data_IF_521895816482
#
_entry.id   IF_521895816482
#
_cell.length_a   1.000
_cell.length_b   1.000
_cell.length_c   1.000
_cell.angle_alpha   90.00
_cell.angle_beta   90.00
_cell.angle_gamma   90.00
#
_symmetry.space_group_name_H-M   'P 1'
#
loop_
_entity.id
_entity.type
_entity.pdbx_description
1 polymer ?
2 water ?
#
# COMPACT_ATOMS: atom_id res chain seq x y z
N UNK A 2 -5.68 -9.23 -34.98
CA UNK A 2 -4.87 -8.59 -33.95
C UNK A 2 -4.02 -7.46 -34.51
N UNK A 3 -4.31 -7.07 -35.75
CA UNK A 3 -3.59 -5.99 -36.41
C UNK A 3 -3.60 -4.73 -35.56
N UNK A 4 -4.78 -4.35 -35.06
CA UNK A 4 -4.97 -3.12 -34.31
C UNK A 4 -4.98 -3.35 -32.81
N UNK A 5 -4.67 -4.56 -32.34
CA UNK A 5 -4.78 -4.87 -30.93
C UNK A 5 -3.76 -4.06 -30.12
N UNK A 6 -2.48 -3.98 -30.50
CA UNK A 6 -1.56 -3.13 -29.72
C UNK A 6 -2.01 -1.67 -29.63
N UNK A 7 -2.30 -1.03 -30.77
CA UNK A 7 -2.80 0.34 -30.73
C UNK A 7 -3.99 0.49 -29.80
N UNK A 8 -4.99 -0.36 -29.94
CA UNK A 8 -6.23 -0.16 -29.20
C UNK A 8 -6.10 -0.56 -27.74
N UNK A 9 -5.01 -1.25 -27.36
CA UNK A 9 -4.72 -1.50 -25.96
C UNK A 9 -3.87 -0.41 -25.32
N UNK A 10 -3.37 0.55 -26.10
CA UNK A 10 -2.45 1.58 -25.59
C UNK A 10 -3.25 2.74 -25.00
N UNK A 11 -3.18 2.88 -23.68
CA UNK A 11 -3.93 3.91 -22.96
C UNK A 11 -3.03 5.07 -22.59
N UNK A 12 -3.58 6.28 -22.71
CA UNK A 12 -2.99 7.45 -22.08
C UNK A 12 -3.34 7.43 -20.59
N UNK A 13 -2.38 7.82 -19.75
CA UNK A 13 -2.60 7.98 -18.32
C UNK A 13 -2.57 9.46 -17.95
N UNK A 14 -3.50 9.88 -17.10
CA UNK A 14 -3.49 11.20 -16.49
C UNK A 14 -3.41 11.05 -14.98
N UNK A 15 -2.45 11.74 -14.36
CA UNK A 15 -2.22 11.61 -12.93
C UNK A 15 -2.44 12.97 -12.27
N UNK A 16 -3.24 12.99 -11.20
CA UNK A 16 -3.51 14.19 -10.44
C UNK A 16 -2.95 13.97 -9.04
N UNK A 17 -1.79 14.56 -8.77
CA UNK A 17 -1.11 14.40 -7.50
C UNK A 17 -1.58 15.50 -6.56
N UNK A 18 -2.22 15.10 -5.46
CA UNK A 18 -2.81 16.03 -4.51
C UNK A 18 -1.91 16.15 -3.29
N UNK A 19 -1.67 17.39 -2.86
CA UNK A 19 -0.94 17.69 -1.63
C UNK A 19 -1.69 18.78 -0.90
N UNK A 20 -2.28 18.45 0.25
CA UNK A 20 -3.12 19.41 0.92
C UNK A 20 -4.31 19.73 0.04
N UNK A 21 -4.48 21.01 -0.30
CA UNK A 21 -5.53 21.44 -1.20
C UNK A 21 -4.98 21.92 -2.55
N UNK A 22 -3.78 21.49 -2.92
CA UNK A 22 -3.16 21.83 -4.18
C UNK A 22 -2.89 20.56 -4.98
N UNK A 23 -3.07 20.65 -6.30
CA UNK A 23 -2.92 19.52 -7.21
C UNK A 23 -1.96 19.91 -8.32
N UNK A 24 -1.09 18.99 -8.72
CA UNK A 24 -0.30 19.09 -9.93
C UNK A 24 -0.56 17.85 -10.76
N UNK A 25 -0.58 18.01 -12.09
CA UNK A 25 -0.93 16.92 -12.98
C UNK A 25 0.23 16.54 -13.89
N UNK A 26 0.26 15.27 -14.28
CA UNK A 26 1.22 14.77 -15.23
C UNK A 26 0.55 13.72 -16.10
N UNK A 27 1.27 13.25 -17.11
CA UNK A 27 0.73 12.21 -17.97
C UNK A 27 1.75 11.09 -18.14
N UNK A 28 1.21 9.93 -18.49
CA UNK A 28 2.02 8.78 -18.83
C UNK A 28 1.30 7.86 -19.79
N UNK A 29 1.72 6.60 -19.84
CA UNK A 29 1.18 5.61 -20.76
C UNK A 29 1.00 4.28 -20.04
N UNK A 30 0.12 3.43 -20.58
CA UNK A 30 -0.13 2.10 -20.04
C UNK A 30 -0.70 1.22 -21.14
N UNK A 31 -0.74 -0.09 -20.87
CA UNK A 31 -1.29 -1.07 -21.82
C UNK A 31 -2.32 -1.94 -21.13
N UNK A 32 -3.46 -2.14 -21.80
CA UNK A 32 -4.45 -3.12 -21.35
C UNK A 32 -3.95 -4.54 -21.67
N UNK A 33 -3.80 -5.37 -20.63
CA UNK A 33 -3.43 -6.78 -20.78
C UNK A 33 -4.50 -7.71 -20.23
N UNK A 34 -5.62 -7.16 -19.81
CA UNK A 34 -6.85 -7.87 -19.47
C UNK A 34 -7.97 -6.86 -19.66
N UNK A 35 -9.23 -7.29 -19.64
CA UNK A 35 -10.31 -6.31 -19.79
C UNK A 35 -10.26 -5.20 -18.75
N UNK A 36 -9.66 -5.46 -17.59
CA UNK A 36 -9.68 -4.48 -16.51
C UNK A 36 -8.34 -4.41 -15.80
N UNK A 37 -7.23 -4.62 -16.53
CA UNK A 37 -5.89 -4.63 -15.93
C UNK A 37 -4.95 -3.89 -16.86
N UNK A 38 -4.19 -2.95 -16.29
CA UNK A 38 -3.20 -2.15 -17.03
C UNK A 38 -1.81 -2.53 -16.58
N UNK A 39 -0.88 -2.55 -17.53
CA UNK A 39 0.55 -2.65 -17.24
C UNK A 39 1.19 -1.27 -17.43
N UNK A 40 2.03 -0.87 -16.48
CA UNK A 40 2.68 0.43 -16.60
C UNK A 40 3.94 0.47 -15.73
N UNK A 41 4.57 1.65 -15.69
CA UNK A 41 5.77 1.87 -14.88
C UNK A 41 5.36 2.41 -13.52
N UNK A 42 6.13 2.05 -12.49
CA UNK A 42 5.81 2.52 -11.15
C UNK A 42 6.02 4.02 -11.03
N UNK A 43 6.87 4.62 -11.87
CA UNK A 43 7.23 6.01 -11.64
C UNK A 43 6.20 6.99 -12.19
N UNK A 44 5.11 6.51 -12.80
CA UNK A 44 3.96 7.37 -12.96
C UNK A 44 3.29 7.69 -11.62
N UNK A 45 3.64 6.96 -10.55
CA UNK A 45 2.95 7.06 -9.27
C UNK A 45 3.87 7.32 -8.09
N UNK A 46 5.12 6.84 -8.17
CA UNK A 46 6.03 6.94 -7.04
C UNK A 46 7.37 7.53 -7.49
N UNK A 47 8.10 8.05 -6.51
CA UNK A 47 9.46 8.53 -6.71
C UNK A 47 10.31 8.08 -5.53
N UNK A 48 11.59 8.43 -5.55
CA UNK A 48 12.50 8.05 -4.47
C UNK A 48 12.15 8.79 -3.19
N UNK A 49 12.26 8.08 -2.06
CA UNK A 49 12.19 8.75 -0.78
C UNK A 49 13.37 9.71 -0.64
N UNK A 50 13.30 10.54 0.40
CA UNK A 50 14.32 11.58 0.57
C UNK A 50 15.72 10.98 0.62
N UNK A 51 15.86 9.82 1.25
CA UNK A 51 17.17 9.19 1.39
C UNK A 51 17.39 8.06 0.40
N UNK A 52 16.54 7.93 -0.62
CA UNK A 52 16.58 6.88 -1.64
C UNK A 52 16.39 5.48 -1.06
N UNK A 53 15.93 5.35 0.17
CA UNK A 53 15.80 4.02 0.74
C UNK A 53 14.53 3.30 0.30
N UNK A 54 13.54 4.02 -0.23
CA UNK A 54 12.29 3.36 -0.61
C UNK A 54 11.56 4.20 -1.65
N UNK A 55 10.67 3.54 -2.39
CA UNK A 55 9.71 4.25 -3.19
C UNK A 55 8.62 4.84 -2.33
N UNK A 56 8.03 5.94 -2.81
CA UNK A 56 7.13 6.76 -2.01
C UNK A 56 6.16 7.43 -2.96
N UNK A 57 4.89 7.47 -2.58
CA UNK A 57 3.88 8.03 -3.49
C UNK A 57 4.16 9.49 -3.78
N UNK A 58 4.00 9.85 -5.06
CA UNK A 58 3.89 11.24 -5.45
C UNK A 58 2.54 11.78 -5.02
N UNK A 59 2.53 12.89 -4.30
CA UNK A 59 1.29 13.42 -3.76
C UNK A 59 0.81 12.57 -2.60
N UNK A 60 -0.44 12.81 -2.21
CA UNK A 60 -1.08 12.12 -1.10
C UNK A 60 -1.90 10.94 -1.65
N UNK A 61 -1.47 9.72 -1.32
CA UNK A 61 -2.08 8.54 -1.93
C UNK A 61 -3.57 8.44 -1.64
N UNK A 62 -4.02 8.97 -0.51
CA UNK A 62 -5.45 8.95 -0.18
C UNK A 62 -6.25 10.00 -0.95
N UNK A 63 -5.57 10.96 -1.59
CA UNK A 63 -6.25 12.03 -2.31
C UNK A 63 -6.02 12.00 -3.81
N UNK A 64 -4.92 11.41 -4.27
CA UNK A 64 -4.63 11.37 -5.69
C UNK A 64 -5.78 10.75 -6.47
N UNK A 65 -5.90 11.15 -7.73
CA UNK A 65 -6.82 10.52 -8.67
C UNK A 65 -6.07 10.28 -9.95
N UNK A 66 -6.40 9.19 -10.63
CA UNK A 66 -5.77 8.85 -11.89
C UNK A 66 -6.83 8.43 -12.90
N UNK A 67 -6.47 8.52 -14.18
CA UNK A 67 -7.42 8.32 -15.26
C UNK A 67 -6.70 7.66 -16.43
N UNK A 68 -7.41 6.77 -17.13
CA UNK A 68 -6.90 6.17 -18.36
C UNK A 68 -7.82 6.55 -19.51
N UNK A 69 -7.27 6.60 -20.72
CA UNK A 69 -8.07 6.93 -21.90
C UNK A 69 -7.54 6.17 -23.10
N UNK A 70 -8.43 5.51 -23.84
CA UNK A 70 -8.03 4.71 -25.00
C UNK A 70 -8.27 5.48 -26.29
N UNK A 71 -7.68 5.04 -27.41
CA UNK A 71 -7.81 5.81 -28.66
C UNK A 71 -9.24 6.02 -29.11
N UNK A 72 -10.17 5.12 -28.78
CA UNK A 72 -11.56 5.32 -29.15
C UNK A 72 -12.27 6.34 -28.27
N UNK A 73 -11.57 6.93 -27.30
CA UNK A 73 -12.12 7.99 -26.48
C UNK A 73 -12.70 7.55 -25.15
N UNK A 74 -12.79 6.25 -24.92
CA UNK A 74 -13.29 5.73 -23.64
C UNK A 74 -12.29 6.03 -22.53
N UNK A 75 -12.82 6.22 -21.32
CA UNK A 75 -11.96 6.56 -20.19
C UNK A 75 -12.55 5.98 -18.91
N UNK A 76 -11.70 5.89 -17.89
CA UNK A 76 -12.13 5.49 -16.57
C UNK A 76 -11.12 5.95 -15.54
N UNK A 77 -11.48 5.80 -14.27
CA UNK A 77 -10.67 6.29 -13.17
C UNK A 77 -10.22 5.17 -12.24
N UNK A 78 -9.18 5.46 -11.48
CA UNK A 78 -8.71 4.57 -10.45
C UNK A 78 -7.99 5.39 -9.38
N UNK A 79 -7.60 4.71 -8.30
CA UNK A 79 -6.97 5.32 -7.15
C UNK A 79 -5.77 4.47 -6.74
N UNK A 80 -5.06 4.94 -5.70
CA UNK A 80 -3.89 4.21 -5.23
C UNK A 80 -4.25 2.80 -4.76
N UNK A 81 -5.49 2.58 -4.29
CA UNK A 81 -5.91 1.26 -3.88
C UNK A 81 -5.86 0.24 -5.02
N UNK A 82 -5.81 0.70 -6.26
CA UNK A 82 -5.84 -0.17 -7.43
C UNK A 82 -4.47 -0.46 -8.00
N UNK A 83 -3.40 0.09 -7.41
CA UNK A 83 -2.05 0.00 -7.95
C UNK A 83 -1.27 -1.08 -7.21
N UNK A 84 -0.65 -1.97 -7.98
CA UNK A 84 0.16 -3.07 -7.45
C UNK A 84 1.58 -2.85 -7.94
N UNK A 85 2.50 -2.56 -7.02
CA UNK A 85 3.89 -2.35 -7.39
C UNK A 85 4.64 -3.67 -7.31
N UNK A 86 5.47 -3.94 -8.32
CA UNK A 86 6.30 -5.13 -8.29
C UNK A 86 7.22 -5.10 -7.08
N UNK A 87 7.83 -3.94 -6.80
CA UNK A 87 8.69 -3.80 -5.62
C UNK A 87 8.85 -2.30 -5.33
N UNK A 88 7.90 -1.75 -4.57
CA UNK A 88 7.95 -0.34 -4.20
C UNK A 88 9.14 -0.05 -3.27
N UNK A 89 9.44 -0.97 -2.36
CA UNK A 89 10.55 -0.74 -1.42
C UNK A 89 11.87 -0.53 -2.16
N UNK A 90 12.18 -1.42 -3.10
CA UNK A 90 13.44 -1.38 -3.84
C UNK A 90 13.34 -0.61 -5.14
N UNK A 91 12.22 0.06 -5.39
CA UNK A 91 12.11 0.93 -6.56
C UNK A 91 13.36 1.80 -6.80
N UNK A 92 13.96 2.45 -5.80
CA UNK A 92 15.11 3.32 -6.11
C UNK A 92 16.34 2.57 -6.60
N UNK A 93 16.40 1.25 -6.47
CA UNK A 93 17.61 0.51 -6.77
C UNK A 93 17.84 0.31 -8.27
N UNK A 94 16.83 0.47 -9.10
CA UNK A 94 17.03 0.31 -10.53
C UNK A 94 15.73 0.08 -11.28
N UNK A 95 15.85 0.19 -12.60
CA UNK A 95 14.70 0.08 -13.50
C UNK A 95 14.08 -1.31 -13.49
N UNK A 96 14.78 -2.33 -12.98
CA UNK A 96 14.18 -3.65 -12.84
C UNK A 96 12.92 -3.60 -11.99
N UNK A 97 12.84 -2.62 -11.07
CA UNK A 97 11.70 -2.51 -10.17
C UNK A 97 10.71 -1.44 -10.58
N UNK A 98 10.93 -0.80 -11.72
CA UNK A 98 10.04 0.29 -12.16
C UNK A 98 8.91 -0.36 -12.96
N UNK A 99 7.96 -0.93 -12.22
CA UNK A 99 6.98 -1.83 -12.80
C UNK A 99 5.72 -1.84 -11.93
N UNK A 100 4.54 -1.66 -12.54
CA UNK A 100 3.30 -1.64 -11.77
C UNK A 100 2.13 -2.17 -12.60
N UNK A 101 1.13 -2.70 -11.90
CA UNK A 101 -0.07 -3.25 -12.52
C UNK A 101 -1.28 -2.64 -11.83
N UNK A 102 -2.27 -2.23 -12.63
CA UNK A 102 -3.47 -1.56 -12.12
C UNK A 102 -4.66 -2.47 -12.35
N UNK A 103 -5.40 -2.77 -11.28
CA UNK A 103 -6.62 -3.58 -11.35
C UNK A 103 -7.81 -2.63 -11.30
N UNK A 104 -8.50 -2.50 -12.42
CA UNK A 104 -9.66 -1.66 -12.55
C UNK A 104 -10.91 -2.41 -12.11
N UNK A 105 -12.03 -1.71 -11.92
CA UNK A 105 -13.27 -2.40 -11.52
C UNK A 105 -13.66 -3.48 -12.53
N UNK A 106 -14.38 -4.50 -12.03
CA UNK A 106 -14.81 -5.58 -12.89
C UNK A 106 -15.75 -5.10 -13.98
N UNK A 107 -16.38 -3.93 -13.81
CA UNK A 107 -17.24 -3.32 -14.80
C UNK A 107 -16.48 -2.77 -16.00
N UNK A 108 -15.15 -2.74 -15.93
CA UNK A 108 -14.32 -2.37 -17.06
C UNK A 108 -14.11 -3.59 -17.93
N UNK A 109 -14.50 -3.51 -19.19
CA UNK A 109 -14.56 -4.68 -20.06
C UNK A 109 -13.89 -4.40 -21.40
N UNK A 110 -12.69 -3.83 -21.35
CA UNK A 110 -12.03 -3.32 -22.54
C UNK A 110 -11.42 -4.44 -23.37
N UNK A 111 -11.34 -4.22 -24.67
CA UNK A 111 -10.46 -5.03 -25.50
C UNK A 111 -9.03 -4.84 -25.03
N UNK A 112 -8.21 -5.86 -25.24
CA UNK A 112 -6.87 -5.83 -24.66
C UNK A 112 -5.91 -6.69 -25.47
N UNK A 113 -4.63 -6.47 -25.23
CA UNK A 113 -3.57 -7.29 -25.77
C UNK A 113 -3.23 -8.41 -24.80
N UNK A 114 -2.48 -9.39 -25.29
CA UNK A 114 -2.04 -10.52 -24.48
C UNK A 114 -0.63 -10.29 -23.97
N UNK A 115 -0.43 -10.51 -22.69
CA UNK A 115 0.91 -10.72 -22.17
C UNK A 115 1.49 -11.99 -22.79
N UNK A 116 2.76 -11.91 -23.19
CA UNK A 116 3.40 -13.07 -23.83
C UNK A 116 3.34 -14.28 -22.90
N UNK A 117 3.08 -15.45 -23.48
CA UNK A 117 2.94 -16.67 -22.68
C UNK A 117 4.30 -17.15 -22.17
N UNK A 118 5.30 -17.19 -23.05
CA UNK A 118 6.63 -17.70 -22.70
C UNK A 118 7.68 -16.61 -22.86
N UNK A 119 8.63 -16.57 -21.92
CA UNK A 119 9.74 -15.63 -22.02
C UNK A 119 10.61 -15.92 -23.22
N UNK A 120 10.93 -14.89 -24.00
CA UNK A 120 11.89 -15.00 -25.10
C UNK A 120 12.87 -13.84 -24.99
N UNK A 121 14.15 -14.19 -24.84
CA UNK A 121 15.20 -13.19 -24.75
C UNK A 121 15.21 -12.30 -25.98
N UNK A 122 15.28 -10.99 -25.74
CA UNK A 122 15.42 -9.99 -26.79
C UNK A 122 16.91 -9.73 -26.99
N UNK A 123 17.35 -9.74 -28.24
CA UNK A 123 18.76 -9.58 -28.60
C UNK A 123 19.02 -8.22 -29.23
N UNK A 124 20.26 -7.76 -29.11
CA UNK A 124 20.68 -6.57 -29.84
C UNK A 124 20.51 -6.85 -31.32
N UNK A 125 19.97 -5.85 -32.04
CA UNK A 125 19.60 -5.82 -33.45
C UNK A 125 18.19 -6.36 -33.68
N UNK A 126 17.49 -6.83 -32.65
CA UNK A 126 16.07 -7.11 -32.76
C UNK A 126 15.30 -5.83 -33.00
N UNK A 127 14.19 -5.95 -33.73
CA UNK A 127 13.29 -4.84 -33.97
C UNK A 127 12.05 -4.99 -33.09
N UNK A 128 11.72 -3.94 -32.35
CA UNK A 128 10.60 -3.95 -31.43
C UNK A 128 9.56 -2.93 -31.87
N UNK A 129 8.37 -3.11 -31.33
CA UNK A 129 7.26 -2.19 -31.59
C UNK A 129 6.81 -1.65 -30.24
N UNK A 130 6.95 -0.35 -30.07
CA UNK A 130 6.73 0.30 -28.78
C UNK A 130 5.66 1.36 -28.97
N UNK A 131 4.69 1.37 -28.07
CA UNK A 131 3.56 2.27 -28.15
C UNK A 131 3.52 3.14 -26.89
N UNK A 132 3.07 4.37 -27.03
CA UNK A 132 2.94 5.23 -25.87
C UNK A 132 2.42 6.61 -26.23
N UNK A 133 2.51 7.53 -25.27
CA UNK A 133 1.97 8.88 -25.42
C UNK A 133 3.02 9.92 -25.04
N UNK A 134 4.08 10.07 -25.83
CA UNK A 134 5.02 11.17 -25.59
C UNK A 134 4.32 12.50 -25.67
N UNK A 135 4.43 13.29 -24.60
CA UNK A 135 3.73 14.57 -24.48
C UNK A 135 2.22 14.41 -24.58
N UNK A 136 1.72 13.24 -24.21
CA UNK A 136 0.32 12.91 -24.24
C UNK A 136 -0.23 12.63 -25.62
N UNK A 137 0.62 12.59 -26.64
CA UNK A 137 0.20 12.35 -28.02
C UNK A 137 0.54 10.92 -28.41
N UNK A 138 -0.37 10.27 -29.14
CA UNK A 138 -0.19 8.86 -29.49
C UNK A 138 1.01 8.68 -30.42
N UNK A 139 1.83 7.68 -30.12
CA UNK A 139 3.00 7.41 -30.95
C UNK A 139 3.27 5.92 -31.00
N UNK A 140 3.71 5.45 -32.16
CA UNK A 140 4.10 4.06 -32.38
C UNK A 140 5.52 4.07 -32.93
N UNK A 141 6.46 3.54 -32.15
CA UNK A 141 7.81 3.33 -32.64
C UNK A 141 7.84 1.98 -33.35
N UNK A 142 7.77 2.01 -34.68
CA UNK A 142 7.63 0.79 -35.47
C UNK A 142 9.01 0.21 -35.78
N UNK A 143 9.22 -1.05 -35.39
CA UNK A 143 10.45 -1.79 -35.69
C UNK A 143 11.69 -0.98 -35.29
N UNK A 144 11.68 -0.44 -34.08
CA UNK A 144 12.86 0.26 -33.59
C UNK A 144 13.89 -0.77 -33.14
N UNK A 145 15.15 -0.52 -33.48
CA UNK A 145 16.20 -1.52 -33.30
C UNK A 145 16.78 -1.44 -31.90
N UNK A 146 17.02 -2.61 -31.31
CA UNK A 146 17.71 -2.68 -30.02
C UNK A 146 19.20 -2.49 -30.27
N UNK A 147 19.78 -1.49 -29.62
CA UNK A 147 21.18 -1.17 -29.82
C UNK A 147 22.08 -1.60 -28.67
N UNK A 148 21.55 -1.62 -27.45
CA UNK A 148 22.32 -1.89 -26.23
C UNK A 148 21.43 -2.70 -25.30
N UNK A 149 22.02 -3.66 -24.59
CA UNK A 149 21.27 -4.39 -23.58
C UNK A 149 21.99 -4.33 -22.24
N UNK A 150 21.21 -4.39 -21.17
CA UNK A 150 21.75 -4.32 -19.81
C UNK A 150 21.15 -5.43 -18.97
N UNK A 151 21.99 -6.35 -18.51
CA UNK A 151 21.50 -7.43 -17.64
C UNK A 151 21.31 -6.89 -16.23
N UNK A 152 20.05 -6.78 -15.81
CA UNK A 152 19.72 -6.35 -14.46
C UNK A 152 19.77 -7.53 -13.49
N UNK A 153 19.40 -8.72 -13.97
CA UNK A 153 19.38 -9.93 -13.18
C UNK A 153 19.20 -11.08 -14.16
N UNK A 154 19.17 -12.30 -13.61
CA UNK A 154 19.00 -13.47 -14.47
C UNK A 154 17.74 -13.33 -15.31
N UNK A 155 17.91 -13.41 -16.63
CA UNK A 155 16.82 -13.34 -17.61
C UNK A 155 16.01 -12.06 -17.47
N UNK A 156 16.64 -10.98 -16.98
CA UNK A 156 16.00 -9.69 -16.75
C UNK A 156 16.87 -8.60 -17.37
N UNK A 157 16.45 -8.10 -18.53
CA UNK A 157 17.27 -7.21 -19.35
C UNK A 157 16.57 -5.88 -19.62
N UNK A 158 17.30 -4.80 -19.42
CA UNK A 158 16.95 -3.55 -20.05
C UNK A 158 17.48 -3.51 -21.48
N UNK A 159 16.75 -2.83 -22.35
CA UNK A 159 17.16 -2.63 -23.73
C UNK A 159 17.04 -1.15 -24.06
N UNK A 160 17.89 -0.69 -24.96
CA UNK A 160 17.88 0.69 -25.43
C UNK A 160 17.58 0.70 -26.92
N UNK A 161 16.69 1.60 -27.32
CA UNK A 161 16.25 1.78 -28.69
C UNK A 161 15.87 3.25 -28.85
N UNK A 162 15.99 3.77 -30.06
CA UNK A 162 15.72 5.18 -30.26
C UNK A 162 14.23 5.45 -30.41
N UNK A 163 13.81 6.64 -29.98
CA UNK A 163 12.46 7.13 -30.22
C UNK A 163 11.70 7.69 -29.03
N UNK A 164 12.01 7.21 -27.83
CA UNK A 164 11.19 7.57 -26.67
C UNK A 164 11.37 9.03 -26.28
N UNK A 165 10.27 9.64 -25.84
CA UNK A 165 10.29 10.97 -25.25
C UNK A 165 9.42 10.97 -24.01
N UNK A 166 9.46 12.07 -23.27
CA UNK A 166 8.74 12.18 -22.00
C UNK A 166 7.26 11.93 -22.22
N UNK A 167 6.65 11.21 -21.27
CA UNK A 167 5.26 10.82 -21.36
C UNK A 167 5.03 9.42 -21.87
N UNK A 168 6.01 8.84 -22.57
CA UNK A 168 5.88 7.51 -23.14
C UNK A 168 6.12 6.41 -22.13
N UNK A 169 6.75 6.71 -21.00
CA UNK A 169 7.08 5.66 -20.03
C UNK A 169 5.81 4.97 -19.55
N UNK A 170 5.86 3.65 -19.53
CA UNK A 170 4.71 2.84 -19.21
C UNK A 170 4.03 2.24 -20.43
N UNK A 171 4.31 2.77 -21.62
CA UNK A 171 3.80 2.16 -22.83
C UNK A 171 4.38 0.79 -23.08
N UNK A 172 3.69 0.01 -23.89
CA UNK A 172 4.02 -1.38 -24.07
C UNK A 172 5.09 -1.62 -25.13
N UNK A 173 5.91 -2.65 -24.88
CA UNK A 173 6.80 -3.19 -25.89
C UNK A 173 6.19 -4.50 -26.39
N UNK A 174 6.10 -4.66 -27.71
CA UNK A 174 5.38 -5.76 -28.33
C UNK A 174 6.32 -6.55 -29.24
N UNK A 175 6.13 -7.87 -29.27
CA UNK A 175 6.85 -8.71 -30.21
C UNK A 175 6.12 -8.69 -31.56
N UNK A 176 6.59 -9.51 -32.49
CA UNK A 176 6.02 -9.49 -33.84
C UNK A 176 4.59 -10.02 -33.88
N UNK A 177 4.19 -10.84 -32.90
CA UNK A 177 2.81 -11.29 -32.81
C UNK A 177 1.88 -10.27 -32.14
N UNK A 178 2.39 -9.13 -31.69
CA UNK A 178 1.53 -8.20 -31.00
C UNK A 178 1.24 -8.57 -29.56
N UNK A 179 2.04 -9.44 -28.97
CA UNK A 179 1.98 -9.74 -27.54
C UNK A 179 2.89 -8.81 -26.77
N UNK A 180 2.52 -8.53 -25.52
CA UNK A 180 3.28 -7.62 -24.67
C UNK A 180 4.44 -8.37 -24.07
N UNK A 181 5.66 -7.88 -24.31
CA UNK A 181 6.87 -8.50 -23.78
C UNK A 181 7.62 -7.57 -22.84
N UNK A 182 7.21 -6.33 -22.71
CA UNK A 182 7.98 -5.37 -21.94
C UNK A 182 7.27 -4.04 -21.89
N UNK A 183 7.95 -3.04 -21.34
CA UNK A 183 7.37 -1.72 -21.25
C UNK A 183 8.45 -0.66 -21.34
N UNK A 184 8.10 0.46 -21.95
CA UNK A 184 8.98 1.60 -22.07
C UNK A 184 9.17 2.27 -20.72
N UNK A 185 10.43 2.65 -20.41
CA UNK A 185 10.70 3.18 -19.08
C UNK A 185 11.41 4.53 -19.09
N UNK A 186 12.21 4.80 -20.11
CA UNK A 186 12.92 6.07 -20.16
C UNK A 186 12.85 6.65 -21.56
N UNK A 187 12.49 7.92 -21.65
CA UNK A 187 12.49 8.63 -22.90
C UNK A 187 13.20 9.95 -22.75
N UNK A 188 13.79 10.15 -21.58
CA UNK A 188 14.48 11.39 -21.27
C UNK A 188 15.79 11.46 -22.06
N UNK A 189 16.53 12.54 -21.84
CA UNK A 189 17.79 12.77 -22.53
C UNK A 189 18.83 11.69 -22.23
N UNK A 190 18.62 10.90 -21.17
CA UNK A 190 19.57 9.86 -20.78
C UNK A 190 19.13 8.49 -21.33
N UNK A 191 19.06 8.41 -22.66
CA UNK A 191 18.87 7.17 -23.41
C UNK A 191 17.45 6.60 -23.34
N UNK A 192 16.78 6.54 -24.47
CA UNK A 192 15.48 5.90 -24.57
C UNK A 192 15.62 4.39 -24.47
N UNK A 193 14.70 3.74 -23.75
CA UNK A 193 14.73 2.30 -23.65
C UNK A 193 13.62 1.77 -22.76
N UNK A 194 13.72 0.49 -22.44
CA UNK A 194 12.68 -0.15 -21.65
C UNK A 194 13.14 -1.48 -21.07
N UNK A 195 12.21 -2.17 -20.43
CA UNK A 195 12.46 -3.41 -19.71
C UNK A 195 11.78 -4.57 -20.41
N UNK A 196 12.53 -5.63 -20.71
CA UNK A 196 11.94 -6.87 -21.18
C UNK A 196 11.64 -7.72 -19.95
N UNK A 197 10.36 -8.03 -19.75
CA UNK A 197 9.92 -8.70 -18.54
C UNK A 197 10.54 -10.11 -18.43
N UNK A 198 11.01 -10.44 -17.22
CA UNK A 198 11.60 -11.74 -16.91
C UNK A 198 10.52 -12.79 -16.69
N UNK A 199 10.89 -14.08 -16.76
CA UNK A 199 9.95 -15.14 -16.34
C UNK A 199 9.29 -14.87 -14.98
N UNK A 200 10.07 -14.37 -14.00
CA UNK A 200 9.49 -14.07 -12.69
C UNK A 200 8.49 -12.92 -12.79
N UNK A 201 8.83 -11.87 -13.52
CA UNK A 201 7.94 -10.72 -13.63
C UNK A 201 6.68 -11.08 -14.40
N UNK A 202 6.80 -11.91 -15.43
CA UNK A 202 5.62 -12.36 -16.16
C UNK A 202 4.67 -13.14 -15.24
N UNK A 203 5.23 -14.10 -14.50
CA UNK A 203 4.43 -14.86 -13.54
C UNK A 203 3.77 -13.95 -12.52
N UNK A 204 4.47 -12.91 -12.07
CA UNK A 204 3.88 -12.00 -11.10
C UNK A 204 2.70 -11.25 -11.72
N UNK A 205 2.85 -10.76 -12.95
CA UNK A 205 1.74 -10.06 -13.59
C UNK A 205 0.55 -11.00 -13.76
N UNK A 206 0.80 -12.24 -14.19
CA UNK A 206 -0.29 -13.18 -14.36
C UNK A 206 -0.98 -13.48 -13.04
N UNK A 207 -0.24 -13.46 -11.94
CA UNK A 207 -0.87 -13.69 -10.63
C UNK A 207 -1.85 -12.58 -10.29
N UNK A 208 -1.53 -11.35 -10.69
CA UNK A 208 -2.45 -10.23 -10.50
C UNK A 208 -3.66 -10.37 -11.42
N UNK A 209 -3.42 -10.73 -12.68
CA UNK A 209 -4.52 -10.93 -13.62
C UNK A 209 -5.45 -12.02 -13.13
N UNK A 210 -4.88 -13.14 -12.66
CA UNK A 210 -5.71 -14.25 -12.23
C UNK A 210 -6.37 -14.02 -10.89
N UNK A 211 -6.08 -12.90 -10.21
CA UNK A 211 -6.97 -12.44 -9.17
C UNK A 211 -8.22 -11.76 -9.71
N UNK A 212 -8.16 -11.29 -10.95
CA UNK A 212 -9.30 -10.67 -11.61
C UNK A 212 -10.02 -11.70 -12.48
N UNK B 2 -16.18 -9.56 1.34
CA UNK B 2 -15.29 -9.42 2.49
C UNK B 2 -14.09 -8.53 2.15
N UNK B 3 -14.02 -8.13 0.88
CA UNK B 3 -12.97 -7.23 0.43
C UNK B 3 -12.94 -5.94 1.25
N UNK B 4 -14.10 -5.53 1.76
CA UNK B 4 -14.28 -4.27 2.47
C UNK B 4 -14.24 -4.43 3.98
N UNK B 5 -14.03 -5.65 4.48
CA UNK B 5 -14.09 -5.88 5.92
C UNK B 5 -12.99 -5.16 6.68
N UNK B 6 -11.71 -5.26 6.28
CA UNK B 6 -10.69 -4.49 7.02
C UNK B 6 -10.96 -2.99 7.05
N UNK B 7 -11.42 -2.41 5.92
CA UNK B 7 -11.70 -0.97 5.91
C UNK B 7 -12.83 -0.62 6.87
N UNK B 8 -13.94 -1.37 6.80
CA UNK B 8 -15.08 -1.05 7.63
C UNK B 8 -14.86 -1.41 9.10
N UNK B 9 -13.77 -2.09 9.43
CA UNK B 9 -13.42 -2.34 10.83
C UNK B 9 -12.42 -1.33 11.36
N UNK B 10 -11.86 -0.49 10.51
CA UNK B 10 -10.82 0.46 10.90
C UNK B 10 -11.45 1.72 11.45
N UNK B 11 -11.39 1.88 12.77
CA UNK B 11 -12.01 2.98 13.49
C UNK B 11 -10.99 4.08 13.80
N UNK B 12 -11.45 5.33 13.72
CA UNK B 12 -10.71 6.46 14.27
C UNK B 12 -10.97 6.57 15.76
N UNK B 13 -9.94 6.90 16.54
CA UNK B 13 -10.09 7.19 17.96
C UNK B 13 -9.89 8.69 18.18
N UNK B 14 -10.78 9.29 18.96
CA UNK B 14 -10.66 10.67 19.43
C UNK B 14 -10.50 10.67 20.94
N UNK B 15 -9.52 11.43 21.43
CA UNK B 15 -9.23 11.48 22.85
C UNK B 15 -9.21 12.94 23.31
N UNK B 16 -9.98 13.22 24.35
CA UNK B 16 -10.00 14.53 25.01
C UNK B 16 -9.38 14.35 26.39
N UNK B 17 -8.08 14.62 26.48
CA UNK B 17 -7.36 14.47 27.74
C UNK B 17 -7.58 15.72 28.58
N UNK B 18 -8.13 15.56 29.76
CA UNK B 18 -8.47 16.68 30.63
C UNK B 18 -7.41 16.80 31.72
N UNK B 19 -6.90 18.01 31.92
CA UNK B 19 -5.88 18.29 32.91
C UNK B 19 -6.26 19.62 33.55
N UNK B 20 -6.89 19.54 34.73
CA UNK B 20 -7.58 20.69 35.27
C UNK B 20 -8.81 20.99 34.47
N UNK B 21 -8.93 22.23 33.95
CA UNK B 21 -9.97 22.58 33.00
C UNK B 21 -9.42 22.73 31.58
N UNK B 22 -8.24 22.17 31.32
CA UNK B 22 -7.56 22.28 30.04
C UNK B 22 -7.80 21.02 29.23
N UNK B 23 -8.26 21.18 27.99
CA UNK B 23 -8.45 20.05 27.08
C UNK B 23 -7.27 19.99 26.13
N UNK B 24 -6.76 18.78 25.91
CA UNK B 24 -5.78 18.49 24.87
C UNK B 24 -6.37 17.38 24.02
N UNK B 25 -6.64 17.68 22.75
CA UNK B 25 -7.26 16.69 21.86
C UNK B 25 -6.19 15.90 21.13
N UNK B 26 -6.43 14.61 20.98
CA UNK B 26 -5.59 13.77 20.15
C UNK B 26 -6.42 12.73 19.44
N UNK B 27 -5.82 12.11 18.43
CA UNK B 27 -6.48 11.06 17.69
C UNK B 27 -5.56 9.85 17.58
N UNK B 28 -6.17 8.70 17.41
CA UNK B 28 -5.43 7.47 17.20
C UNK B 28 -6.20 6.54 16.29
N UNK B 29 -5.86 5.26 16.29
CA UNK B 29 -6.52 4.30 15.42
C UNK B 29 -6.86 3.05 16.23
N UNK B 30 -7.82 2.28 15.71
CA UNK B 30 -8.26 1.05 16.35
C UNK B 30 -9.01 0.20 15.32
N UNK B 31 -9.15 -1.10 15.63
CA UNK B 31 -9.81 -2.06 14.75
C UNK B 31 -10.92 -2.78 15.51
N UNK B 32 -12.11 -2.88 14.90
CA UNK B 32 -13.16 -3.71 15.48
C UNK B 32 -12.82 -5.18 15.25
N UNK B 33 -12.66 -5.93 16.35
CA UNK B 33 -12.40 -7.36 16.26
C UNK B 33 -13.53 -8.19 16.88
N UNK B 34 -14.60 -7.54 17.30
CA UNK B 34 -15.82 -8.17 17.77
C UNK B 34 -16.93 -7.15 17.54
N UNK B 35 -18.19 -7.56 17.65
CA UNK B 35 -19.27 -6.57 17.48
C UNK B 35 -19.15 -5.36 18.40
N UNK B 36 -18.47 -5.49 19.55
CA UNK B 36 -18.37 -4.41 20.52
C UNK B 36 -17.01 -4.36 21.21
N UNK B 37 -15.94 -4.70 20.48
CA UNK B 37 -14.59 -4.76 21.05
C UNK B 37 -13.62 -4.16 20.06
N UNK B 38 -12.76 -3.26 20.54
CA UNK B 38 -11.75 -2.61 19.71
C UNK B 38 -10.36 -3.02 20.18
N UNK B 39 -9.47 -3.19 19.21
CA UNK B 39 -8.05 -3.46 19.48
C UNK B 39 -7.24 -2.22 19.10
N UNK B 40 -6.38 -1.78 20.01
CA UNK B 40 -5.55 -0.60 19.76
C UNK B 40 -4.28 -0.72 20.59
N UNK B 41 -3.49 0.36 20.61
CA UNK B 41 -2.26 0.42 21.41
C UNK B 41 -2.56 1.11 22.72
N UNK B 42 -1.83 0.69 23.77
CA UNK B 42 -2.00 1.29 25.08
C UNK B 42 -1.62 2.76 25.09
N UNK B 43 -0.66 3.16 24.25
CA UNK B 43 -0.15 4.52 24.35
C UNK B 43 -1.09 5.56 23.77
N UNK B 44 -2.22 5.15 23.19
CA UNK B 44 -3.27 6.12 22.90
C UNK B 44 -3.90 6.65 24.18
N UNK B 45 -3.68 6.00 25.32
CA UNK B 45 -4.35 6.41 26.55
C UNK B 45 -3.42 6.63 27.73
N UNK B 46 -2.26 5.96 27.77
CA UNK B 46 -1.40 6.03 28.94
C UNK B 46 0.03 6.42 28.57
N UNK B 47 0.71 7.04 29.52
CA UNK B 47 2.12 7.41 29.42
C UNK B 47 2.86 6.83 30.61
N UNK B 48 4.18 6.96 30.60
CA UNK B 48 4.95 6.55 31.76
C UNK B 48 4.76 7.56 32.90
N UNK B 49 4.56 7.03 34.10
CA UNK B 49 4.45 7.88 35.29
C UNK B 49 5.77 8.58 35.57
N UNK B 50 5.72 9.59 36.45
CA UNK B 50 6.89 10.41 36.74
C UNK B 50 8.06 9.56 37.21
N UNK B 51 7.80 8.55 38.04
CA UNK B 51 8.84 7.69 38.56
C UNK B 51 9.06 6.44 37.71
N UNK B 52 8.37 6.32 36.58
CA UNK B 52 8.53 5.24 35.61
C UNK B 52 8.10 3.88 36.16
N UNK B 53 7.39 3.85 37.29
CA UNK B 53 7.02 2.60 37.91
C UNK B 53 5.80 1.94 37.27
N UNK B 54 5.00 2.70 36.52
CA UNK B 54 3.78 2.17 35.98
C UNK B 54 3.33 3.06 34.83
N UNK B 55 2.48 2.48 33.98
CA UNK B 55 1.70 3.30 33.08
C UNK B 55 0.65 4.08 33.84
N UNK B 56 0.31 5.25 33.31
CA UNK B 56 -0.60 6.18 33.96
C UNK B 56 -1.41 6.88 32.88
N UNK B 57 -2.68 7.15 33.16
CA UNK B 57 -3.56 7.77 32.17
C UNK B 57 -3.11 9.19 31.83
N UNK B 58 -3.08 9.50 30.53
CA UNK B 58 -2.91 10.87 30.09
C UNK B 58 -4.15 11.66 30.48
N UNK B 59 -3.95 12.81 31.11
CA UNK B 59 -5.09 13.55 31.61
C UNK B 59 -5.65 12.95 32.90
N UNK B 60 -6.90 13.31 33.18
CA UNK B 60 -7.61 12.86 34.37
C UNK B 60 -8.62 11.82 33.93
N UNK B 61 -8.41 10.56 34.33
CA UNK B 61 -9.22 9.47 33.79
C UNK B 61 -10.70 9.58 34.17
N UNK B 62 -11.03 10.35 35.20
CA UNK B 62 -12.43 10.56 35.52
C UNK B 62 -13.06 11.67 34.69
N UNK B 63 -12.25 12.51 34.04
CA UNK B 63 -12.73 13.59 33.20
C UNK B 63 -12.52 13.37 31.71
N UNK B 64 -11.54 12.55 31.33
CA UNK B 64 -11.29 12.25 29.93
C UNK B 64 -12.52 11.63 29.28
N UNK B 65 -12.73 11.95 28.01
CA UNK B 65 -13.76 11.32 27.21
C UNK B 65 -13.16 10.84 25.90
N UNK B 66 -13.66 9.72 25.40
CA UNK B 66 -13.14 9.12 24.20
C UNK B 66 -14.30 8.74 23.28
N UNK B 67 -13.98 8.64 22.00
CA UNK B 67 -14.97 8.34 20.98
C UNK B 67 -14.29 7.54 19.89
N UNK B 68 -15.04 6.61 19.29
CA UNK B 68 -14.63 5.90 18.09
C UNK B 68 -15.53 6.33 16.94
N UNK B 69 -15.01 6.21 15.71
CA UNK B 69 -15.73 6.57 14.50
C UNK B 69 -15.28 5.67 13.36
N UNK B 70 -16.23 5.07 12.64
CA UNK B 70 -15.94 4.16 11.56
C UNK B 70 -16.28 4.77 10.20
N UNK B 71 -15.75 4.20 9.10
CA UNK B 71 -15.98 4.81 7.78
C UNK B 71 -17.44 4.89 7.36
N UNK B 72 -18.30 4.00 7.84
CA UNK B 72 -19.73 4.12 7.54
C UNK B 72 -20.39 5.29 8.23
N UNK B 73 -19.67 6.06 9.04
CA UNK B 73 -20.20 7.21 9.72
C UNK B 73 -20.68 6.97 11.13
N UNK B 74 -20.73 5.71 11.57
CA UNK B 74 -21.17 5.42 12.93
C UNK B 74 -20.11 5.85 13.94
N UNK B 75 -20.58 6.29 15.10
CA UNK B 75 -19.66 6.67 16.16
C UNK B 75 -20.25 6.27 17.50
N UNK B 76 -19.39 6.20 18.51
CA UNK B 76 -19.83 5.90 19.87
C UNK B 76 -18.77 6.35 20.85
N UNK B 77 -19.16 6.45 22.12
CA UNK B 77 -18.28 6.91 23.18
C UNK B 77 -17.87 5.76 24.09
N UNK B 78 -16.79 5.99 24.84
CA UNK B 78 -16.36 5.11 25.92
C UNK B 78 -15.52 5.92 26.89
N UNK B 79 -15.28 5.35 28.07
CA UNK B 79 -14.49 6.02 29.09
C UNK B 79 -13.30 5.13 29.46
N UNK B 80 -12.51 5.60 30.43
CA UNK B 80 -11.33 4.85 30.83
C UNK B 80 -11.72 3.48 31.42
N UNK B 81 -12.92 3.39 32.01
CA UNK B 81 -13.39 2.14 32.59
C UNK B 81 -13.56 1.03 31.56
N UNK B 82 -13.67 1.38 30.29
CA UNK B 82 -13.88 0.41 29.22
C UNK B 82 -12.59 -0.08 28.59
N UNK B 83 -11.44 0.40 29.07
CA UNK B 83 -10.15 0.11 28.46
C UNK B 83 -9.42 -0.92 29.30
N UNK B 84 -8.92 -1.97 28.65
CA UNK B 84 -8.22 -3.06 29.31
C UNK B 84 -6.82 -3.13 28.75
N UNK B 85 -5.83 -2.88 29.60
CA UNK B 85 -4.44 -2.86 29.17
C UNK B 85 -3.82 -4.24 29.34
N UNK B 86 -3.03 -4.63 28.34
CA UNK B 86 -2.33 -5.92 28.43
C UNK B 86 -1.49 -6.00 29.70
N UNK B 87 -0.77 -4.92 30.02
CA UNK B 87 0.04 -4.90 31.24
C UNK B 87 0.33 -3.43 31.54
N UNK B 88 -0.60 -2.78 32.25
CA UNK B 88 -0.45 -1.36 32.55
C UNK B 88 0.75 -1.11 33.46
N UNK B 89 0.98 -2.00 34.42
CA UNK B 89 2.09 -1.82 35.35
C UNK B 89 3.43 -1.88 34.64
N UNK B 90 3.58 -2.82 33.70
CA UNK B 90 4.84 -2.98 32.97
C UNK B 90 4.86 -2.20 31.68
N UNK B 91 3.87 -1.36 31.43
CA UNK B 91 3.86 -0.51 30.24
C UNK B 91 5.17 0.25 30.02
N UNK B 92 5.85 0.80 31.05
CA UNK B 92 7.12 1.48 30.79
C UNK B 92 8.23 0.59 30.26
N UNK B 93 8.12 -0.74 30.44
CA UNK B 93 9.21 -1.62 30.06
C UNK B 93 9.35 -1.76 28.54
N UNK B 94 8.31 -1.45 27.77
CA UNK B 94 8.52 -1.12 26.38
C UNK B 94 7.49 -1.74 25.45
N UNK B 95 7.91 -1.78 24.19
CA UNK B 95 7.21 -2.26 23.01
C UNK B 95 6.19 -3.38 23.26
N UNK B 96 6.59 -4.44 23.95
CA UNK B 96 5.76 -5.65 24.01
C UNK B 96 4.48 -5.44 24.80
N UNK B 97 4.39 -4.40 25.64
CA UNK B 97 3.22 -4.17 26.47
C UNK B 97 2.32 -3.07 25.93
N UNK B 98 2.57 -2.56 24.74
CA UNK B 98 1.83 -1.41 24.22
C UNK B 98 0.61 -1.92 23.48
N UNK B 99 -0.41 -2.30 24.25
CA UNK B 99 -1.49 -3.10 23.71
C UNK B 99 -2.71 -2.98 24.62
N UNK B 100 -3.87 -2.70 24.03
CA UNK B 100 -5.06 -2.50 24.84
C UNK B 100 -6.29 -2.97 24.08
N UNK B 101 -7.34 -3.30 24.84
CA UNK B 101 -8.62 -3.71 24.28
C UNK B 101 -9.71 -2.85 24.92
N UNK B 102 -10.65 -2.37 24.10
CA UNK B 102 -11.75 -1.53 24.55
C UNK B 102 -13.05 -2.32 24.39
N UNK B 103 -13.77 -2.50 25.49
CA UNK B 103 -15.04 -3.22 25.47
C UNK B 103 -16.19 -2.22 25.48
N UNK B 104 -17.01 -2.26 24.44
CA UNK B 104 -18.13 -1.34 24.23
C UNK B 104 -19.45 -1.96 24.70
N UNK B 105 -20.51 -1.15 24.81
CA UNK B 105 -21.80 -1.70 25.26
C UNK B 105 -22.28 -2.84 24.37
N UNK B 106 -23.05 -3.73 24.97
CA UNK B 106 -23.61 -4.88 24.25
C UNK B 106 -24.49 -4.46 23.07
N UNK B 107 -24.97 -3.22 23.05
CA UNK B 107 -25.84 -2.73 21.98
C UNK B 107 -25.07 -2.31 20.73
N UNK B 108 -23.74 -2.39 20.73
CA UNK B 108 -22.97 -1.92 19.58
C UNK B 108 -23.29 -2.73 18.32
N UNK B 109 -23.06 -4.03 18.35
CA UNK B 109 -23.54 -4.98 17.33
C UNK B 109 -23.00 -4.69 15.93
N UNK B 110 -21.73 -4.34 15.82
CA UNK B 110 -21.21 -3.95 14.51
C UNK B 110 -20.61 -5.12 13.76
N UNK B 111 -20.51 -4.96 12.44
CA UNK B 111 -19.64 -5.82 11.66
C UNK B 111 -18.18 -5.59 12.09
N UNK B 112 -17.34 -6.60 11.92
CA UNK B 112 -15.98 -6.46 12.43
C UNK B 112 -15.05 -7.35 11.62
N UNK B 113 -13.76 -7.20 11.87
CA UNK B 113 -12.74 -8.10 11.34
C UNK B 113 -12.46 -9.22 12.34
N UNK B 114 -11.86 -10.30 11.85
CA UNK B 114 -11.49 -11.44 12.68
C UNK B 114 -10.04 -11.34 13.14
N UNK B 115 -9.81 -11.53 14.42
CA UNK B 115 -8.46 -11.73 14.92
C UNK B 115 -7.92 -13.08 14.44
N UNK B 116 -6.66 -13.10 14.03
CA UNK B 116 -6.07 -14.32 13.50
C UNK B 116 -6.15 -15.43 14.54
N UNK B 117 -6.43 -16.64 14.07
CA UNK B 117 -6.68 -17.74 14.99
C UNK B 117 -5.40 -18.20 15.69
N UNK B 118 -4.35 -18.45 14.92
CA UNK B 118 -3.06 -18.86 15.46
C UNK B 118 -1.97 -17.92 14.95
N UNK B 119 -0.91 -17.80 15.74
CA UNK B 119 0.23 -17.00 15.36
C UNK B 119 0.95 -17.59 14.16
N UNK B 120 1.30 -16.74 13.20
CA UNK B 120 2.14 -17.11 12.08
C UNK B 120 3.28 -16.12 11.97
N UNK B 121 4.50 -16.65 11.89
CA UNK B 121 5.68 -15.79 11.80
C UNK B 121 5.61 -14.93 10.56
N UNK B 122 5.87 -13.63 10.75
CA UNK B 122 5.98 -12.68 9.66
C UNK B 122 7.45 -12.53 9.33
N UNK B 123 7.79 -12.58 8.04
CA UNK B 123 9.17 -12.55 7.57
C UNK B 123 9.49 -11.23 6.89
N UNK B 124 10.78 -10.91 6.86
CA UNK B 124 11.28 -9.82 6.04
C UNK B 124 10.85 -10.07 4.59
N UNK B 125 10.45 -8.99 3.91
CA UNK B 125 9.95 -8.93 2.54
C UNK B 125 8.52 -9.42 2.45
N UNK B 126 7.89 -9.82 3.55
CA UNK B 126 6.45 -10.04 3.52
C UNK B 126 5.76 -8.73 3.20
N UNK B 127 4.62 -8.82 2.56
CA UNK B 127 3.80 -7.64 2.28
C UNK B 127 2.61 -7.65 3.22
N UNK B 128 2.40 -6.53 3.91
CA UNK B 128 1.36 -6.37 4.90
C UNK B 128 0.36 -5.30 4.46
N UNK B 129 -0.81 -5.33 5.06
CA UNK B 129 -1.86 -4.36 4.78
C UNK B 129 -2.23 -3.69 6.09
N UNK B 130 -1.95 -2.39 6.19
CA UNK B 130 -2.09 -1.64 7.43
C UNK B 130 -3.12 -0.53 7.22
N UNK B 131 -4.00 -0.37 8.18
CA UNK B 131 -5.09 0.59 8.12
C UNK B 131 -5.02 1.51 9.33
N UNK B 132 -5.39 2.78 9.14
CA UNK B 132 -5.28 3.72 10.23
C UNK B 132 -5.69 5.11 9.81
N UNK B 133 -5.48 6.06 10.73
CA UNK B 133 -5.83 7.45 10.51
C UNK B 133 -4.61 8.33 10.78
N UNK B 134 -3.58 8.26 9.94
CA UNK B 134 -2.47 9.20 10.07
C UNK B 134 -2.97 10.64 9.89
N UNK B 135 -2.55 11.51 10.81
CA UNK B 135 -3.01 12.90 10.88
C UNK B 135 -4.51 13.01 11.01
N UNK B 136 -5.17 11.97 11.53
CA UNK B 136 -6.60 11.96 11.69
C UNK B 136 -7.39 11.64 10.44
N UNK B 137 -6.75 11.22 9.36
CA UNK B 137 -7.43 10.93 8.11
C UNK B 137 -7.13 9.50 7.65
N UNK B 138 -8.15 8.84 7.11
CA UNK B 138 -8.03 7.43 6.75
C UNK B 138 -6.92 7.18 5.75
N UNK B 139 -6.20 6.07 5.94
CA UNK B 139 -5.22 5.62 4.97
C UNK B 139 -5.14 4.09 5.00
N UNK B 140 -4.82 3.51 3.84
CA UNK B 140 -4.54 2.08 3.71
C UNK B 140 -3.14 1.95 3.14
N UNK B 141 -2.23 1.38 3.93
CA UNK B 141 -0.90 1.03 3.42
C UNK B 141 -1.05 -0.31 2.70
N UNK B 142 -1.01 -0.27 1.38
CA UNK B 142 -1.36 -1.43 0.56
C UNK B 142 -0.10 -2.22 0.26
N UNK B 143 -0.03 -3.44 0.77
CA UNK B 143 1.07 -4.35 0.55
C UNK B 143 2.42 -3.65 0.78
N UNK B 144 2.58 -3.11 1.98
CA UNK B 144 3.87 -2.52 2.36
C UNK B 144 4.84 -3.60 2.84
N UNK B 145 6.12 -3.43 2.51
CA UNK B 145 7.12 -4.47 2.70
C UNK B 145 7.77 -4.39 4.08
N UNK B 146 7.84 -5.53 4.76
CA UNK B 146 8.59 -5.64 6.01
C UNK B 146 10.08 -5.50 5.67
N UNK B 147 10.70 -4.41 6.13
CA UNK B 147 12.10 -4.20 5.83
C UNK B 147 13.02 -4.76 6.91
N UNK B 148 12.60 -4.68 8.17
CA UNK B 148 13.40 -5.08 9.33
C UNK B 148 12.47 -5.76 10.32
N UNK B 149 12.97 -6.77 11.01
CA UNK B 149 12.25 -7.37 12.12
C UNK B 149 13.09 -7.30 13.39
N UNK B 150 12.41 -7.15 14.52
CA UNK B 150 13.07 -7.03 15.81
C UNK B 150 12.41 -8.02 16.77
N UNK B 151 13.20 -8.96 17.29
CA UNK B 151 12.71 -9.97 18.21
C UNK B 151 12.83 -9.42 19.64
N UNK B 152 11.68 -9.16 20.26
CA UNK B 152 11.68 -8.62 21.61
C UNK B 152 11.52 -9.71 22.67
N UNK B 153 10.90 -10.82 22.32
CA UNK B 153 10.70 -11.96 23.21
C UNK B 153 10.36 -13.14 22.31
N UNK B 154 10.30 -14.34 22.90
CA UNK B 154 9.99 -15.52 22.08
C UNK B 154 8.67 -15.31 21.35
N UNK B 155 8.73 -15.44 20.03
CA UNK B 155 7.58 -15.31 19.13
C UNK B 155 6.91 -13.96 19.26
N UNK B 156 7.62 -12.94 19.74
CA UNK B 156 7.07 -11.59 19.90
C UNK B 156 7.95 -10.63 19.10
N UNK B 157 7.48 -10.21 17.94
CA UNK B 157 8.27 -9.47 16.99
C UNK B 157 7.69 -8.09 16.71
N UNK B 158 8.57 -7.11 16.56
CA UNK B 158 8.22 -5.86 15.92
C UNK B 158 8.73 -5.87 14.49
N UNK B 159 8.01 -5.19 13.61
CA UNK B 159 8.39 -5.13 12.21
C UNK B 159 8.42 -3.66 11.79
N UNK B 160 9.25 -3.36 10.80
CA UNK B 160 9.38 -2.01 10.29
C UNK B 160 8.99 -2.02 8.82
N UNK B 161 8.18 -1.05 8.43
CA UNK B 161 7.71 -0.90 7.06
C UNK B 161 7.40 0.57 6.83
N UNK B 162 7.33 0.97 5.57
CA UNK B 162 7.09 2.38 5.25
C UNK B 162 5.61 2.69 5.24
N UNK B 163 5.28 3.94 5.57
CA UNK B 163 3.92 4.39 5.41
C UNK B 163 3.28 5.10 6.60
N UNK B 164 3.66 4.71 7.81
CA UNK B 164 2.98 5.24 8.99
C UNK B 164 3.34 6.68 9.28
N UNK B 165 2.37 7.41 9.84
CA UNK B 165 2.58 8.74 10.38
C UNK B 165 1.83 8.83 11.70
N UNK B 166 2.02 9.95 12.40
CA UNK B 166 1.36 10.17 13.67
C UNK B 166 -0.14 9.99 13.54
N UNK B 167 -0.76 9.35 14.54
CA UNK B 167 -2.17 9.05 14.55
C UNK B 167 -2.51 7.66 14.07
N UNK B 168 -1.63 7.01 13.33
CA UNK B 168 -1.91 5.67 12.83
C UNK B 168 -1.67 4.58 13.88
N UNK B 169 -0.97 4.89 14.98
CA UNK B 169 -0.69 3.86 15.97
C UNK B 169 -1.99 3.30 16.53
N UNK B 170 -2.06 1.99 16.63
CA UNK B 170 -3.26 1.29 16.99
C UNK B 170 -4.06 0.78 15.81
N UNK B 171 -3.70 1.19 14.59
CA UNK B 171 -4.34 0.64 13.42
C UNK B 171 -3.98 -0.81 13.19
N UNK B 172 -4.88 -1.52 12.50
CA UNK B 172 -4.73 -2.96 12.36
C UNK B 172 -3.77 -3.33 11.24
N UNK B 173 -2.93 -4.34 11.52
CA UNK B 173 -2.15 -5.02 10.51
C UNK B 173 -2.88 -6.30 10.14
N UNK B 174 -3.08 -6.52 8.85
CA UNK B 174 -3.92 -7.61 8.35
C UNK B 174 -3.11 -8.53 7.44
N UNK B 175 -3.41 -9.83 7.50
CA UNK B 175 -2.84 -10.78 6.55
C UNK B 175 -3.66 -10.78 5.25
N UNK B 176 -3.28 -11.68 4.33
CA UNK B 176 -3.93 -11.77 3.03
C UNK B 176 -5.40 -12.15 3.12
N UNK B 177 -5.83 -12.74 4.24
CA UNK B 177 -7.20 -13.16 4.41
C UNK B 177 -8.08 -12.11 5.07
N UNK B 178 -7.54 -10.92 5.35
CA UNK B 178 -8.30 -9.90 6.03
C UNK B 178 -8.41 -10.09 7.52
N UNK B 179 -7.59 -10.96 8.11
CA UNK B 179 -7.57 -11.19 9.54
C UNK B 179 -6.53 -10.28 10.20
N UNK B 180 -6.82 -9.82 11.41
CA UNK B 180 -5.91 -8.97 12.16
C UNK B 180 -4.79 -9.81 12.75
N UNK B 181 -3.55 -9.46 12.43
CA UNK B 181 -2.38 -10.16 12.98
C UNK B 181 -1.52 -9.26 13.86
N UNK B 182 -1.78 -7.96 13.90
CA UNK B 182 -0.94 -7.05 14.63
C UNK B 182 -1.50 -5.65 14.61
N UNK B 183 -0.68 -4.71 15.09
CA UNK B 183 -1.05 -3.32 15.28
C UNK B 183 0.06 -2.40 14.82
N UNK B 184 -0.29 -1.31 14.15
CA UNK B 184 0.68 -0.28 13.82
C UNK B 184 1.16 0.40 15.10
N UNK B 185 2.47 0.68 15.16
CA UNK B 185 3.06 1.41 16.28
C UNK B 185 4.11 2.36 15.75
N UNK B 186 3.81 3.66 15.74
CA UNK B 186 4.81 4.66 15.41
C UNK B 186 5.86 4.72 16.51
N UNK B 187 7.12 4.47 16.15
CA UNK B 187 8.21 4.57 17.10
C UNK B 187 8.68 6.00 17.26
N UNK B 188 9.75 6.14 18.05
CA UNK B 188 10.37 7.44 18.25
C UNK B 188 11.01 7.92 16.95
N UNK B 189 11.07 9.25 16.80
CA UNK B 189 11.55 9.89 15.57
C UNK B 189 10.73 9.47 14.35
N UNK B 190 9.43 9.23 14.57
CA UNK B 190 8.51 8.85 13.49
C UNK B 190 8.98 7.60 12.75
N UNK B 191 9.43 6.61 13.50
CA UNK B 191 9.86 5.34 12.93
C UNK B 191 8.63 4.48 12.67
N UNK B 192 8.30 4.29 11.39
CA UNK B 192 7.11 3.54 11.02
C UNK B 192 7.30 2.05 11.26
N UNK B 193 6.35 1.43 11.94
CA UNK B 193 6.35 -0.01 12.09
C UNK B 193 5.18 -0.48 12.92
N UNK B 194 5.25 -1.75 13.34
CA UNK B 194 4.15 -2.33 14.09
C UNK B 194 4.59 -3.51 14.92
N UNK B 195 3.64 -4.04 15.69
CA UNK B 195 3.83 -5.24 16.51
C UNK B 195 3.05 -6.39 15.89
N UNK B 196 3.68 -7.56 15.79
CA UNK B 196 3.00 -8.77 15.39
C UNK B 196 2.61 -9.52 16.66
N UNK B 197 1.30 -9.74 16.84
CA UNK B 197 0.81 -10.30 18.09
C UNK B 197 1.34 -11.71 18.32
N UNK B 198 1.89 -11.95 19.51
CA UNK B 198 2.42 -13.24 19.89
C UNK B 198 1.29 -14.21 20.21
N UNK B 199 1.58 -15.52 20.29
CA UNK B 199 0.56 -16.46 20.79
C UNK B 199 -0.02 -16.06 22.14
N UNK B 200 0.82 -15.61 23.07
CA UNK B 200 0.34 -15.18 24.38
C UNK B 200 -0.56 -13.96 24.25
N UNK B 201 -0.18 -13.00 23.41
CA UNK B 201 -0.97 -11.78 23.25
C UNK B 201 -2.30 -12.09 22.57
N UNK B 202 -2.30 -12.96 21.58
CA UNK B 202 -3.56 -13.39 20.97
C UNK B 202 -4.46 -14.04 22.02
N UNK B 203 -3.91 -14.87 22.88
CA UNK B 203 -4.73 -15.54 23.89
C UNK B 203 -5.35 -14.54 24.85
N UNK B 204 -4.58 -13.53 25.26
CA UNK B 204 -5.11 -12.51 26.17
C UNK B 204 -6.26 -11.73 25.52
N UNK B 205 -6.08 -11.33 24.26
CA UNK B 205 -7.16 -10.60 23.58
C UNK B 205 -8.44 -11.42 23.58
N UNK B 206 -8.33 -12.71 23.20
CA UNK B 206 -9.52 -13.55 23.18
C UNK B 206 -10.12 -13.71 24.58
N UNK B 207 -9.28 -13.66 25.62
CA UNK B 207 -9.80 -13.74 26.99
C UNK B 207 -10.62 -12.51 27.36
N UNK B 208 -10.26 -11.33 26.84
CA UNK B 208 -11.08 -10.15 27.08
C UNK B 208 -12.40 -10.24 26.32
N UNK B 209 -12.34 -10.72 25.07
CA UNK B 209 -13.55 -10.86 24.25
C UNK B 209 -14.55 -11.78 24.93
N UNK B 210 -14.07 -12.91 25.46
CA UNK B 210 -14.97 -13.87 26.09
C UNK B 210 -15.67 -13.28 27.31
N UNK B 211 -15.00 -12.38 28.02
CA UNK B 211 -15.60 -11.71 29.17
C UNK B 211 -16.51 -10.57 28.79
#
# INVERSE_FOLDING_TARGET
GSNNVPKNASALLRMNFVKGNQVLSGTGSATFIAPNVLLTVAHNFINNSADNSTGEFIGDKSKNTYEWQTPDGQKGSFTSEDIHFYNKKDYPKGFIYDLAVITLPQSTRRQHANLVENYSKVNVNDKLNVYGYPRGEYAHLKDTTVEIEQKYANNTYGVQYQGGKAGMSGGGIFNSKGEVIGLHQNGAENRSGGLILSPTQLDWIRSIIKGKEIT
GSNNVPKNASALLRMNFVKGNQVLSGTGSATFIAPNVLLTVAHNFINNSADNSTGEFIGDKSKNTYEWQTPDGQKGSFTSEDIHFYNKKDYPKGFIYDLAVITLPQSTRRQHANLVENYSKVNVNDKLNVYGYPRGEYAHLKDTTVEIEQKYANNTYGVQYQGGKAGMSGGGIFNSKGEVIGLHQNGAENRSGGLILSPTQLDWIRSIIKGKEIT
#
